data_IF_539893452780
#
_entry.id   IF_539893452780
#
_cell.length_a   1.000
_cell.length_b   1.000
_cell.length_c   1.000
_cell.angle_alpha   90.00
_cell.angle_beta   90.00
_cell.angle_gamma   90.00
#
_symmetry.space_group_name_H-M   'P 1'
#
loop_
_entity.id
_entity.type
_entity.pdbx_description
1 polymer ?
#
# COMPACT_ATOMS: atom_id res chain seq x y z
N UNK A 1 5.36 5.57 22.47
CA UNK A 1 6.06 6.50 22.81
C UNK A 1 5.68 6.16 24.24
N UNK A 2 6.89 6.43 25.74
CA UNK A 2 6.33 6.48 27.01
C UNK A 2 5.39 7.22 27.39
N UNK A 3 5.31 8.31 26.94
CA UNK A 3 3.93 9.44 27.28
C UNK A 3 2.73 9.43 26.63
N UNK A 4 2.41 8.13 26.06
CA UNK A 4 0.98 7.87 24.80
C UNK A 4 -0.13 8.46 25.63
N UNK A 5 -1.04 9.01 25.03
CA UNK A 5 -2.39 8.71 26.26
C UNK A 5 -3.36 8.30 24.99
N UNK A 6 -3.39 8.04 23.96
CA UNK A 6 -4.22 7.04 22.72
C UNK A 6 -3.18 6.50 22.62
N UNK A 7 -3.50 4.70 22.70
CA UNK A 7 -2.74 3.45 21.72
C UNK A 7 -3.56 2.94 21.17
N UNK A 8 -3.57 2.52 19.98
CA UNK A 8 -4.19 1.26 19.00
C UNK A 8 -3.15 -0.08 19.63
N UNK A 9 -4.22 -1.38 19.86
CA UNK A 9 -3.70 -2.40 20.24
C UNK A 9 -4.00 -3.53 19.01
N UNK A 10 -2.82 -4.20 18.15
CA UNK A 10 -3.26 -5.24 17.08
C UNK A 10 -2.30 -6.09 17.10
N UNK A 11 -2.66 -7.22 16.01
CA UNK A 11 -1.72 -7.95 15.59
C UNK A 11 -1.89 -8.04 14.08
N UNK A 12 -0.76 -8.93 13.31
CA UNK A 12 -0.54 -9.11 11.79
C UNK A 12 -0.08 -8.22 11.64
N UNK A 13 -0.43 -8.26 9.91
CA UNK A 13 0.49 -7.34 9.36
C UNK A 13 -0.45 -5.89 9.16
N UNK A 14 -1.09 -5.00 9.68
CA UNK A 14 -1.54 -3.87 9.91
C UNK A 14 -0.78 -3.03 11.31
N UNK A 15 0.05 -4.27 11.75
CA UNK A 15 0.92 -3.52 12.79
C UNK A 15 2.00 -2.94 12.14
N UNK A 16 2.89 -2.68 10.83
CA UNK A 16 3.79 -1.81 10.31
C UNK A 16 2.93 -0.96 9.74
N UNK A 17 1.66 -1.05 9.25
CA UNK A 17 0.75 0.14 9.18
C UNK A 17 0.63 1.43 10.27
N UNK A 18 0.32 0.88 11.11
CA UNK A 18 0.12 1.29 12.51
C UNK A 18 1.69 1.93 12.67
N UNK A 19 2.56 1.23 13.16
CA UNK A 19 3.74 1.55 13.84
C UNK A 19 4.03 3.30 12.50
N UNK A 20 4.22 3.10 11.14
CA UNK A 20 4.38 4.03 10.68
C UNK A 20 3.55 5.15 10.47
N UNK A 21 2.23 5.28 10.80
CA UNK A 21 1.50 5.85 11.16
C UNK A 21 1.27 6.88 12.71
N UNK A 22 2.20 5.63 13.57
CA UNK A 22 2.25 6.76 15.14
C UNK A 22 3.68 7.26 15.10
N UNK A 23 5.12 6.90 14.01
CA UNK A 23 5.77 7.44 13.83
C UNK A 23 5.48 8.66 13.18
N UNK A 24 4.68 9.00 12.25
CA UNK A 24 4.42 10.40 11.60
C UNK A 24 3.88 11.02 12.39
N UNK A 25 2.27 10.62 13.30
CA UNK A 25 1.50 11.41 14.06
C UNK A 25 2.50 12.09 15.62
N UNK A 26 3.50 11.11 15.96
CA UNK A 26 4.39 11.68 16.77
C UNK A 26 5.10 12.54 16.60
N UNK A 27 5.49 12.49 15.21
CA UNK A 27 6.38 13.79 14.35
C UNK A 27 5.55 14.97 14.24
N UNK A 28 4.39 15.16 14.64
CA UNK A 28 3.40 16.31 14.28
C UNK A 28 3.01 16.75 15.94
N UNK A 29 3.85 16.12 16.79
CA UNK A 29 3.28 16.46 18.61
C UNK A 29 2.60 15.45 19.25
N UNK A 30 1.96 15.10 18.36
CA UNK A 30 1.05 13.98 18.71
C UNK A 30 1.49 12.85 19.97
N UNK A 31 0.48 12.52 21.03
CA UNK A 31 1.09 11.51 22.14
C UNK A 31 0.30 10.68 21.98
N UNK A 32 0.65 9.39 20.69
CA UNK A 32 0.02 8.39 20.24
C UNK A 32 1.11 7.31 20.52
N UNK A 33 0.28 6.10 20.30
CA UNK A 33 0.78 4.84 20.88
C UNK A 33 0.61 3.48 20.07
N UNK A 34 1.08 2.36 20.25
CA UNK A 34 1.03 1.16 19.35
C UNK A 34 1.88 -0.20 20.50
N UNK A 35 0.59 -0.98 20.72
CA UNK A 35 1.20 -2.34 21.05
C UNK A 35 0.56 -3.20 20.57
N UNK A 36 1.79 -3.97 19.77
CA UNK A 36 1.55 -4.97 19.00
C UNK A 36 1.80 -5.90 19.58
N UNK A 37 0.51 -7.34 19.60
CA UNK A 37 0.58 -8.65 20.39
C UNK A 37 1.01 -9.53 19.42
N UNK A 38 2.02 -10.16 19.69
CA UNK A 38 2.63 -10.81 19.13
C UNK A 38 3.06 -12.68 19.11
N UNK A 39 2.87 -12.47 20.99
CA UNK A 39 1.80 -14.02 21.49
C UNK A 39 0.21 -13.92 21.62
N UNK A 40 -0.32 -14.10 20.79
CA UNK A 40 -2.18 -14.15 21.44
C UNK A 40 -2.19 -15.28 22.87
N UNK A 41 -1.28 -16.29 22.52
CA UNK A 41 -2.01 -17.62 23.42
C UNK A 41 -0.49 -18.18 23.48
N UNK A 42 -0.09 -17.98 24.79
CA UNK A 42 -1.28 -17.51 26.09
C UNK A 42 -0.86 -16.33 25.92
N UNK A 43 -2.06 -15.64 26.53
CA UNK A 43 -2.16 -14.46 27.05
C UNK A 43 -1.33 -13.75 28.12
N UNK A 44 -0.66 -12.89 28.06
CA UNK A 44 0.67 -12.75 29.17
C UNK A 44 -0.41 -11.43 29.90
N UNK A 45 -0.79 -11.69 31.16
CA UNK A 45 -1.07 -10.23 32.00
C UNK A 45 0.41 -9.50 32.15
N UNK A 46 1.11 -9.92 32.77
CA UNK A 46 1.84 -9.36 33.04
C UNK A 46 2.89 -8.38 32.02
N UNK A 47 3.26 -9.04 31.28
CA UNK A 47 3.89 -7.91 29.73
C UNK A 47 2.62 -7.18 29.30
N UNK A 48 1.50 -6.91 29.12
CA UNK A 48 0.21 -6.61 28.74
C UNK A 48 0.41 -5.37 29.85
N UNK A 49 0.54 -5.53 31.04
CA UNK A 49 0.45 -4.49 31.53
C UNK A 49 1.55 -4.05 31.81
N UNK A 50 2.62 -4.76 31.89
CA UNK A 50 4.02 -3.56 31.80
C UNK A 50 4.38 -2.46 30.05
N UNK A 51 3.73 -2.64 29.30
CA UNK A 51 4.03 -2.08 28.35
C UNK A 51 2.66 -1.50 27.94
N UNK A 52 1.88 -1.48 29.01
CA UNK A 52 1.10 0.20 29.02
C UNK A 52 1.66 1.60 29.94
N UNK A 53 1.75 2.74 29.40
CA UNK A 53 2.24 3.24 30.08
C UNK A 53 1.33 4.00 31.01
N UNK A 54 1.57 4.64 31.65
CA UNK A 54 0.10 5.18 33.36
C UNK A 54 -0.41 6.10 32.35
N UNK A 55 0.05 6.95 31.28
CA UNK A 55 -0.24 8.08 30.65
C UNK A 55 -1.66 7.62 30.01
N UNK A 56 -2.17 6.67 29.58
CA UNK A 56 -2.40 6.48 28.73
C UNK A 56 -4.39 6.41 29.26
N UNK A 57 -5.09 7.37 28.45
CA UNK A 57 -6.43 7.58 28.37
C UNK A 57 -7.41 6.43 27.89
N UNK A 58 -7.51 6.38 26.52
CA UNK A 58 -7.87 5.45 25.75
C UNK A 58 -7.49 4.62 24.95
N UNK A 59 -8.03 3.33 24.78
CA UNK A 59 -7.36 2.47 23.94
C UNK A 59 -8.26 1.78 22.99
N UNK A 60 -7.71 1.83 21.86
CA UNK A 60 -8.21 1.05 20.57
C UNK A 60 -8.01 -0.76 20.52
N UNK A 61 -8.34 -1.59 20.08
CA UNK A 61 -8.41 -2.83 19.95
C UNK A 61 -8.72 -3.03 18.10
N UNK A 62 -7.50 -3.29 17.65
CA UNK A 62 -8.49 -3.78 16.26
C UNK A 62 -8.55 -5.09 15.74
N UNK A 63 -9.37 -5.46 15.94
CA UNK A 63 -9.58 -7.00 15.15
C UNK A 63 -10.05 -7.19 13.87
N UNK A 64 -9.31 -7.93 12.85
CA UNK A 64 -9.55 -8.37 11.74
C UNK A 64 -10.37 -9.59 11.52
N UNK A 65 -11.74 -9.62 12.57
CA UNK A 65 -12.76 -10.29 12.40
C UNK A 65 -13.88 -10.20 12.78
N UNK A 66 -15.06 -11.13 12.59
CA UNK A 66 -16.38 -10.26 12.85
C UNK A 66 -16.87 -11.04 13.75
N UNK A 67 -17.07 -11.35 14.86
CA UNK A 67 -17.66 -12.28 15.96
C UNK A 67 -19.25 -12.00 16.20
N UNK A 68 -20.25 -12.59 14.81
CA UNK A 68 -21.83 -11.94 14.88
C UNK A 68 -22.49 -12.52 16.43
N UNK A 69 -22.87 -11.77 17.53
CA UNK A 69 -23.67 -12.03 18.76
C UNK A 69 -22.70 -12.16 19.44
N UNK A 70 -21.84 -12.28 19.88
CA UNK A 70 -20.66 -11.55 20.82
C UNK A 70 -20.18 -10.48 21.03
N UNK A 71 -20.07 -10.39 22.44
CA UNK A 71 -20.29 -8.58 23.47
C UNK A 71 -19.20 -7.54 22.48
N UNK A 72 -18.00 -8.34 21.67
CA UNK A 72 -16.81 -7.76 20.80
C UNK A 72 -16.06 -9.10 20.20
N UNK A 73 -14.58 -8.68 19.78
CA UNK A 73 -13.76 -9.39 18.90
C UNK A 73 -13.00 -10.35 20.02
N UNK A 74 -12.16 -11.15 19.66
CA UNK A 74 -11.47 -11.81 20.38
C UNK A 74 -10.51 -10.96 21.35
N UNK A 75 -9.73 -10.58 20.42
CA UNK A 75 -8.55 -9.78 20.99
C UNK A 75 -9.21 -8.62 22.09
N UNK A 76 -10.09 -7.44 21.34
CA UNK A 76 -10.82 -7.04 22.31
C UNK A 76 -11.48 -7.11 23.63
N UNK A 77 -12.10 -8.81 23.57
CA UNK A 77 -12.78 -9.99 24.65
C UNK A 77 -10.82 -9.75 25.86
N UNK A 78 -10.11 -10.39 25.87
CA UNK A 78 -8.85 -10.49 26.29
C UNK A 78 -8.38 -9.16 27.13
N UNK A 79 -8.07 -8.08 26.30
CA UNK A 79 -7.95 -6.85 26.54
C UNK A 79 -8.81 -6.44 27.82
N UNK A 80 -10.34 -6.34 27.17
CA UNK A 80 -10.55 -6.05 28.70
C UNK A 80 -11.02 -6.73 29.88
N UNK A 81 -10.64 -8.38 29.66
CA UNK A 81 -10.40 -9.09 31.26
C UNK A 81 -9.27 -8.51 31.45
N UNK A 82 -7.87 -8.23 30.93
CA UNK A 82 -6.45 -8.24 31.34
C UNK A 82 -6.93 -6.89 32.09
N UNK A 83 -7.00 -6.11 31.62
CA UNK A 83 -7.87 -4.58 32.21
C UNK A 83 -7.91 -5.15 33.64
N UNK A 84 -9.62 -5.99 33.64
CA UNK A 84 -9.64 -5.97 35.02
C UNK A 84 -9.24 -6.62 35.97
N UNK A 85 -8.54 -7.84 35.35
CA UNK A 85 -7.63 -8.63 36.35
C UNK A 85 -6.33 -7.68 36.71
N UNK A 86 -5.68 -6.79 36.27
CA UNK A 86 -4.99 -6.07 36.19
C UNK A 86 -5.21 -4.66 37.11
N UNK A 87 -6.60 -4.43 37.37
CA UNK A 87 -7.11 -3.44 38.37
C UNK A 87 -7.04 -2.01 37.73
N UNK A 88 -6.42 -1.72 35.91
CA UNK A 88 -6.94 -0.81 35.20
C UNK A 88 -7.79 -0.57 34.80
N UNK A 89 -8.06 0.77 34.95
CA UNK A 89 -9.71 1.17 34.86
C UNK A 89 -10.07 2.21 33.58
N UNK A 90 -9.14 2.00 31.98
CA UNK A 90 -8.60 3.04 30.94
C UNK A 90 -9.97 2.49 29.95
N UNK A 91 -10.35 3.15 29.23
CA UNK A 91 -11.57 3.29 28.21
C UNK A 91 -11.05 2.06 27.20
N UNK A 92 -11.48 1.48 26.80
CA UNK A 92 -10.79 0.55 25.73
C UNK A 92 -12.64 0.88 24.47
N UNK A 93 -11.94 0.69 23.37
CA UNK A 93 -12.86 0.85 22.05
C UNK A 93 -12.14 -0.15 21.64
N UNK A 94 -13.44 -0.97 20.62
CA UNK A 94 -13.75 -2.05 19.81
C UNK A 94 -13.46 -1.24 18.21
N UNK A 95 -12.52 -1.91 17.44
CA UNK A 95 -12.79 -1.57 16.25
C UNK A 95 -12.48 -2.96 14.92
N UNK A 96 -12.75 -2.81 13.86
CA UNK A 96 -13.09 -3.66 13.30
C UNK A 96 -12.39 -3.25 11.49
N UNK A 97 -11.79 -4.02 10.99
CA UNK A 97 -10.94 -3.52 10.12
C UNK A 97 -10.83 -4.52 8.89
N UNK A 98 -10.17 -4.69 7.32
CA UNK A 98 -9.38 -5.62 6.46
C UNK A 98 -10.34 -6.67 6.52
N UNK A 99 -11.82 -6.55 6.60
CA UNK A 99 -12.28 -7.61 6.17
C UNK A 99 -13.04 -7.66 4.63
N UNK A 100 -13.18 -8.63 4.31
CA UNK A 100 -13.13 -8.82 2.45
C UNK A 100 -12.05 -8.70 1.97
N UNK A 101 -10.66 -9.07 2.69
CA UNK A 101 -9.35 -8.82 2.22
C UNK A 101 -9.25 -6.83 1.55
N UNK A 102 -10.08 -6.48 2.35
CA UNK A 102 -9.52 -4.39 2.33
C UNK A 102 -8.15 -3.99 2.78
N UNK A 103 -7.55 -3.46 1.85
CA UNK A 103 -6.41 -2.91 2.61
C UNK A 103 -6.59 -1.64 3.62
N UNK A 104 -5.49 -1.66 4.13
CA UNK A 104 -6.33 -0.89 5.19
C UNK A 104 -4.56 0.48 4.95
N UNK A 105 -5.09 1.27 5.29
CA UNK A 105 -3.95 2.72 4.87
C UNK A 105 -3.72 3.68 6.27
N UNK A 106 -2.91 4.57 6.03
CA UNK A 106 -2.59 5.59 7.12
C UNK A 106 -3.50 6.40 7.62
N UNK A 107 -4.61 6.76 6.40
CA UNK A 107 -5.21 7.45 7.00
C UNK A 107 -6.70 7.09 7.53
N UNK A 108 -6.63 5.34 7.32
CA UNK A 108 -7.22 4.65 8.36
C UNK A 108 -7.24 4.71 9.50
N UNK A 109 -6.00 4.60 9.81
CA UNK A 109 -5.61 4.37 11.31
C UNK A 109 -5.44 5.71 11.54
N UNK A 110 -5.04 7.08 10.89
CA UNK A 110 -5.24 8.40 11.34
C UNK A 110 -6.87 8.83 12.36
N UNK A 111 -7.75 8.22 11.25
CA UNK A 111 -9.33 8.04 11.51
C UNK A 111 -9.35 7.29 12.81
N UNK A 112 -8.62 6.37 13.12
CA UNK A 112 -8.93 5.74 14.77
C UNK A 112 -8.42 6.15 15.56
N UNK A 113 -7.77 6.93 15.60
CA UNK A 113 -6.90 8.04 16.29
C UNK A 113 -7.80 9.66 16.86
N UNK A 114 -8.07 9.47 15.81
CA UNK A 114 -9.27 11.02 15.73
C UNK A 114 -10.25 10.04 16.23
N UNK A 115 -10.97 9.33 16.45
CA UNK A 115 -12.12 8.80 16.98
C UNK A 115 -11.77 8.28 18.58
N UNK A 116 -10.78 8.42 18.79
CA UNK A 116 -10.37 8.37 20.25
C UNK A 116 -10.51 9.39 20.78
N UNK A 117 -9.36 10.24 20.02
CA UNK A 117 -9.40 11.81 20.67
C UNK A 117 -11.50 12.69 20.58
N UNK A 118 -11.86 12.15 20.04
CA UNK A 118 -13.59 12.84 19.18
C UNK A 118 -14.84 11.86 19.82
N UNK A 119 -15.35 11.62 18.90
CA UNK A 119 -16.39 11.06 18.95
C UNK A 119 -16.36 9.23 19.84
N UNK A 120 -15.37 8.88 20.49
CA UNK A 120 -14.83 7.62 20.75
C UNK A 120 -15.98 6.71 20.68
N UNK A 121 -16.90 6.66 19.08
CA UNK A 121 -17.57 5.27 18.33
C UNK A 121 -17.01 4.08 19.13
N UNK A 122 -17.52 3.40 19.94
CA UNK A 122 -17.33 1.87 20.20
C UNK A 122 -17.77 0.84 19.10
N UNK A 123 -17.89 -0.22 19.06
CA UNK A 123 -17.62 -1.21 17.62
C UNK A 123 -18.00 -0.54 16.50
N UNK A 124 -16.90 0.14 16.24
CA UNK A 124 -16.59 0.63 14.79
C UNK A 124 -16.19 0.36 13.62
N UNK A 125 -16.18 0.51 12.59
CA UNK A 125 -15.43 -0.29 11.59
C UNK A 125 -14.78 0.58 10.67
N UNK A 126 -13.62 0.37 10.24
CA UNK A 126 -12.64 1.32 9.61
C UNK A 126 -12.34 0.80 7.91
N UNK A 127 -12.72 1.58 7.15
CA UNK A 127 -11.96 0.97 5.36
C UNK A 127 -13.40 0.56 5.20
N UNK A 128 -14.58 0.25 5.92
CA UNK A 128 -15.77 -0.52 4.87
C UNK A 128 -16.65 0.19 5.45
N UNK A 129 -17.45 0.24 4.41
CA UNK A 129 -18.96 1.58 4.91
C UNK A 129 -19.85 0.23 5.16
N UNK A 130 -20.31 0.45 6.26
CA UNK A 130 -21.06 -0.31 7.06
C UNK A 130 -22.64 0.66 7.37
N UNK A 131 -23.50 0.57 5.79
CA UNK A 131 -25.02 1.55 5.82
C UNK A 131 -26.07 0.83 6.58
N UNK A 132 -26.09 -0.51 7.36
CA UNK A 132 -26.87 -1.06 8.14
C UNK A 132 -26.76 -0.62 9.47
N UNK A 133 -26.00 -0.66 10.13
CA UNK A 133 -26.03 -0.60 11.46
C UNK A 133 -25.27 0.87 11.78
N UNK A 134 -24.36 1.55 10.59
CA UNK A 134 -23.82 2.84 10.44
C UNK A 134 -22.86 3.05 11.65
N UNK A 135 -22.17 1.65 11.60
CA UNK A 135 -20.80 1.41 12.31
C UNK A 135 -19.19 1.97 12.10
N UNK A 136 -19.51 2.36 10.64
CA UNK A 136 -18.35 2.86 9.57
C UNK A 136 -18.12 4.47 10.62
N UNK A 137 -16.20 4.79 10.61
CA UNK A 137 -15.63 5.93 11.51
C UNK A 137 -15.72 6.82 9.97
N UNK A 138 -15.59 7.77 9.29
CA UNK A 138 -15.11 8.47 8.56
C UNK A 138 -13.28 8.59 7.97
N UNK A 139 -13.10 8.58 7.08
CA UNK A 139 -11.80 8.65 6.40
C UNK A 139 -11.26 9.81 5.80
N UNK A 140 -10.42 10.52 6.63
CA UNK A 140 -9.75 11.50 6.03
C UNK A 140 -8.76 10.99 4.71
N UNK A 141 -8.36 12.39 4.03
CA UNK A 141 -6.93 12.18 2.93
C UNK A 141 -6.33 11.31 3.25
N UNK A 142 -5.05 10.49 1.96
CA UNK A 142 -4.50 9.77 2.40
C UNK A 142 -3.51 10.70 2.61
N UNK A 143 -2.39 10.60 3.83
CA UNK A 143 -1.29 11.22 4.10
C UNK A 143 -0.09 10.80 2.99
N UNK A 144 1.21 11.36 2.63
CA UNK A 144 2.10 10.69 2.11
C UNK A 144 2.69 10.55 3.38
N UNK A 145 3.50 8.80 3.78
CA UNK A 145 4.26 9.00 4.52
C UNK A 145 5.43 8.56 3.94
N UNK A 146 5.70 8.27 2.67
CA UNK A 146 6.85 7.77 2.34
C UNK A 146 8.26 8.24 2.75
N UNK A 147 9.25 8.22 2.97
CA UNK A 147 10.66 9.35 3.21
C UNK A 147 10.82 9.45 2.05
N UNK A 148 11.62 10.36 1.70
CA UNK A 148 11.69 11.68 0.26
C UNK A 148 12.54 10.74 -0.35
N UNK A 149 13.33 9.67 -0.47
CA UNK A 149 13.93 8.54 -0.90
C UNK A 149 13.64 7.85 -1.52
N UNK A 150 12.24 7.28 -1.15
CA UNK A 150 11.70 6.32 -1.65
C UNK A 150 10.86 6.98 -2.99
N UNK A 151 11.29 5.92 -3.48
CA UNK A 151 10.31 5.84 -5.06
C UNK A 151 9.32 4.66 -5.40
N UNK A 152 7.89 5.06 -5.27
CA UNK A 152 7.36 4.39 -5.98
C UNK A 152 6.94 4.14 -7.38
N UNK A 153 6.90 2.77 -7.89
CA UNK A 153 6.38 2.51 -8.92
C UNK A 153 5.34 1.39 -9.16
N UNK A 154 4.36 1.51 -9.77
CA UNK A 154 3.14 0.54 -10.13
C UNK A 154 2.52 0.44 -11.91
N UNK A 155 2.49 -1.14 -11.55
CA UNK A 155 2.09 -1.42 -13.19
C UNK A 155 1.27 -2.41 -13.48
N UNK A 156 0.21 -2.13 -14.34
CA UNK A 156 -0.84 -2.50 -14.82
C UNK A 156 -0.35 -3.89 -15.83
N UNK A 157 -1.20 -4.76 -15.62
CA UNK A 157 -0.91 -5.47 -16.39
C UNK A 157 -2.02 -7.08 -16.69
N UNK A 158 -1.52 -7.32 -17.38
CA UNK A 158 -2.62 -8.45 -17.52
C UNK A 158 -2.41 -10.12 -17.25
N UNK A 159 -3.15 -10.81 -16.60
CA UNK A 159 -3.11 -11.80 -16.51
C UNK A 159 -2.54 -12.75 -17.38
N UNK A 160 -1.53 -13.46 -17.24
CA UNK A 160 -0.36 -14.26 -17.54
C UNK A 160 0.21 -13.21 -19.25
N UNK A 161 0.33 -11.99 -18.96
CA UNK A 161 1.33 -11.57 -19.51
C UNK A 161 2.52 -11.40 -19.24
N UNK A 162 3.09 -12.02 -18.22
CA UNK A 162 4.59 -11.78 -18.18
C UNK A 162 4.63 -10.82 -16.93
N UNK A 163 4.17 -9.74 -16.70
CA UNK A 163 4.66 -8.33 -15.90
C UNK A 163 5.24 -8.60 -14.69
N UNK A 164 4.24 -9.84 -13.73
CA UNK A 164 4.34 -10.29 -12.58
C UNK A 164 5.72 -10.59 -12.54
N UNK A 165 6.19 -11.08 -13.51
CA UNK A 165 7.27 -12.13 -13.37
C UNK A 165 8.67 -10.93 -13.57
N UNK A 166 8.22 -10.33 -14.63
CA UNK A 166 9.49 -8.98 -15.04
C UNK A 166 9.05 -8.62 -13.77
N UNK A 167 8.28 -7.74 -13.11
CA UNK A 167 8.32 -7.03 -11.53
C UNK A 167 9.50 -7.80 -10.34
N UNK A 168 8.78 -8.70 -10.63
CA UNK A 168 9.15 -9.60 -9.13
C UNK A 168 11.11 -9.83 -9.92
N UNK A 169 11.50 -9.74 -10.43
CA UNK A 169 12.90 -9.58 -11.49
C UNK A 169 13.82 -8.46 -10.68
N UNK A 170 12.72 -7.43 -11.18
CA UNK A 170 12.73 -5.82 -11.10
C UNK A 170 13.73 -6.14 -9.79
N UNK A 171 12.69 -5.96 -8.91
CA UNK A 171 12.56 -5.70 -7.98
C UNK A 171 13.43 -6.35 -6.83
N UNK A 172 14.25 -7.78 -7.16
CA UNK A 172 15.57 -8.51 -6.80
C UNK A 172 16.86 -8.20 -7.46
N UNK A 173 16.71 -7.57 -8.60
CA UNK A 173 17.36 -6.58 -9.27
C UNK A 173 17.86 -5.65 -8.39
N UNK A 174 17.10 -4.58 -7.82
CA UNK A 174 17.24 -3.46 -7.31
C UNK A 174 18.03 -3.64 -5.58
N UNK A 175 17.38 -5.04 -4.79
CA UNK A 175 17.68 -4.92 -3.90
C UNK A 175 18.50 -6.04 -3.66
N UNK A 176 18.96 -6.99 -4.97
CA UNK A 176 20.21 -7.33 -4.95
C UNK A 176 21.86 -6.79 -5.13
N UNK A 177 21.76 -6.01 -6.09
CA UNK A 177 22.35 -4.73 -6.69
C UNK A 177 22.45 -3.33 -6.06
N UNK A 178 21.62 -3.22 -5.19
CA UNK A 178 21.57 -1.99 -4.57
C UNK A 178 21.94 -1.39 -2.99
N UNK A 179 22.13 -0.53 -2.69
CA UNK A 179 21.98 -0.22 -1.09
C UNK A 179 20.85 0.04 -0.58
N UNK A 180 20.17 -0.44 -1.71
CA UNK A 180 18.06 0.28 -1.48
C UNK A 180 17.75 -0.88 -0.75
N UNK A 181 16.79 -0.27 0.17
CA UNK A 181 15.77 -1.06 0.67
C UNK A 181 14.55 -1.09 -0.31
N UNK A 182 14.01 -2.60 -0.19
CA UNK A 182 13.09 -2.99 -1.40
C UNK A 182 12.11 -3.64 -1.11
N UNK A 183 10.57 -3.31 -1.61
CA UNK A 183 9.34 -3.91 -1.09
C UNK A 183 8.45 -4.04 -2.73
N UNK A 184 8.03 -5.03 -2.33
CA UNK A 184 7.12 -5.46 -3.58
C UNK A 184 5.51 -5.87 -3.21
N UNK A 185 4.56 -5.81 -3.63
CA UNK A 185 3.21 -6.19 -3.20
C UNK A 185 2.55 -6.45 -4.76
N UNK A 186 2.16 -7.38 -5.01
CA UNK A 186 1.23 -7.92 -6.18
C UNK A 186 0.06 -8.27 -6.27
N UNK A 187 -0.90 -7.38 -7.05
CA UNK A 187 -2.79 -7.87 -6.52
C UNK A 187 -2.73 -8.51 -7.97
N UNK A 188 -3.66 -9.64 -7.61
CA UNK A 188 -4.39 -10.54 -8.13
C UNK A 188 -5.76 -10.70 -9.10
N UNK A 189 -6.58 -10.68 -10.29
CA UNK A 189 -8.22 -10.81 -9.95
C UNK A 189 -8.09 -12.15 -9.65
N UNK A 190 -9.52 -12.77 -9.31
CA UNK A 190 -9.58 -13.80 -9.09
C UNK A 190 -9.47 -14.92 -10.22
N UNK A 191 -9.78 -13.82 -11.16
CA UNK A 191 -9.45 -14.73 -12.88
C UNK A 191 -8.37 -15.59 -13.12
N UNK A 192 -8.03 -16.59 -13.14
CA UNK A 192 -6.04 -17.38 -13.77
C UNK A 192 -5.40 -16.37 -14.74
N UNK A 193 -6.45 -16.47 -16.29
CA UNK A 193 -6.06 -15.52 -16.95
C UNK A 193 -7.04 -14.62 -17.53
N UNK A 194 -6.52 -13.46 -17.74
CA UNK A 194 -6.50 -12.75 -18.79
C UNK A 194 -7.55 -11.23 -17.74
N UNK A 195 -7.61 -11.77 -15.80
CA UNK A 195 -8.07 -11.18 -15.49
C UNK A 195 -7.00 -9.65 -15.36
N UNK A 196 -6.76 -8.41 -14.40
CA UNK A 196 -6.27 -7.68 -14.26
C UNK A 196 -5.20 -7.77 -13.05
N UNK A 197 -3.71 -7.29 -13.35
CA UNK A 197 -2.76 -7.60 -12.23
C UNK A 197 -2.07 -5.98 -11.80
N UNK A 198 -1.85 -6.07 -11.07
CA UNK A 198 -1.20 -4.58 -10.22
C UNK A 198 0.14 -4.75 -9.74
N UNK A 199 1.28 -4.50 -9.93
CA UNK A 199 2.68 -4.70 -9.44
C UNK A 199 3.01 -3.40 -8.34
N UNK A 200 3.14 -3.43 -7.51
CA UNK A 200 3.76 -1.81 -6.33
C UNK A 200 5.18 -2.49 -6.23
N UNK A 201 6.00 -1.55 -6.48
CA UNK A 201 7.11 -1.54 -6.04
C UNK A 201 7.71 -0.06 -5.51
N UNK A 202 8.20 -0.52 -4.35
CA UNK A 202 8.59 0.35 -3.58
C UNK A 202 10.05 0.41 -3.39
N UNK A 203 11.41 1.26 -3.32
CA UNK A 203 12.87 0.87 -2.80
C UNK A 203 13.36 3.00 -2.40
N UNK A 204 13.89 2.55 -1.50
CA UNK A 204 14.57 4.14 -0.73
C UNK A 204 15.90 3.44 -0.27
N UNK A 205 16.69 4.69 0.59
CA UNK A 205 17.18 4.33 1.35
C UNK A 205 17.05 4.66 2.97
N UNK A 206 15.91 4.11 3.10
CA UNK A 206 15.24 3.53 4.28
C UNK A 206 14.49 2.37 4.67
N UNK A 207 14.09 1.30 5.95
CA UNK A 207 13.43 0.67 5.25
C UNK A 207 11.43 0.90 5.26
N UNK A 208 11.35 0.29 4.47
CA UNK A 208 10.08 0.18 4.08
C UNK A 208 9.54 -0.83 4.88
N UNK A 209 8.71 -0.81 5.24
CA UNK A 209 7.83 -1.56 6.33
C UNK A 209 6.18 -2.11 5.79
N UNK A 210 5.71 -0.60 5.87
CA UNK A 210 3.82 -1.69 5.63
C UNK A 210 4.28 -1.43 4.33
N UNK A 211 2.66 -2.55 4.63
CA UNK A 211 2.99 -3.33 2.97
C UNK A 211 1.45 -2.90 2.14
N UNK A 212 0.83 -1.27 2.34
CA UNK A 212 -0.35 -1.00 1.78
C UNK A 212 0.04 -0.59 0.41
N UNK A 213 -0.87 -0.50 -0.21
CA UNK A 213 -0.83 -0.67 -2.18
C UNK A 213 0.03 1.16 -2.37
N UNK A 214 0.69 1.33 -3.20
CA UNK A 214 0.66 2.43 -4.15
C UNK A 214 -0.64 2.62 -4.58
N UNK A 215 -1.87 3.96 -4.46
CA UNK A 215 -2.86 4.59 -5.11
C UNK A 215 -2.74 5.70 -5.31
N UNK A 216 -1.28 6.80 -4.29
CA UNK A 216 -1.45 7.54 -5.03
C UNK A 216 0.05 8.31 -4.97
N UNK A 217 0.75 9.29 -5.50
CA UNK A 217 1.99 9.66 -5.55
C UNK A 217 2.99 8.72 -6.06
N UNK A 218 2.94 8.20 -6.84
CA UNK A 218 3.69 7.63 -7.65
C UNK A 218 5.01 7.84 -8.64
N UNK A 219 6.02 7.59 -8.24
CA UNK A 219 7.21 7.82 -9.37
C UNK A 219 6.66 7.54 -10.50
N UNK A 220 6.61 6.17 -10.69
CA UNK A 220 6.40 5.87 -12.15
C UNK A 220 5.24 4.81 -12.10
N UNK A 221 4.75 4.88 -13.05
CA UNK A 221 3.51 4.22 -13.29
C UNK A 221 3.73 3.91 -14.76
N UNK A 222 3.71 2.18 -15.04
CA UNK A 222 3.52 1.68 -16.18
C UNK A 222 2.07 0.99 -16.91
N UNK A 223 1.69 1.33 -17.71
CA UNK A 223 0.01 0.34 -18.32
C UNK A 223 0.84 -0.44 -19.34
N UNK A 224 0.72 -2.07 -19.00
CA UNK A 224 0.97 -2.76 -19.92
C UNK A 224 0.07 -2.96 -21.00
N UNK A 225 -1.08 -3.08 -21.18
CA UNK A 225 -2.13 -3.19 -21.77
C UNK A 225 -3.02 -1.41 -22.21
N UNK A 226 -2.70 -1.47 -23.49
CA UNK A 226 -3.85 0.06 -23.86
C UNK A 226 -5.05 0.11 -23.32
N UNK A 227 -5.96 -0.87 -23.51
CA UNK A 227 -7.49 -1.20 -23.24
C UNK A 227 -7.35 -0.69 -21.86
N UNK A 228 -6.41 -0.60 -21.12
CA UNK A 228 -7.02 -0.04 -19.48
C UNK A 228 -6.68 1.54 -19.72
N UNK A 229 -6.78 1.95 -20.03
CA UNK A 229 -6.83 3.42 -20.73
C UNK A 229 -8.10 3.96 -20.33
N UNK A 230 -9.08 3.22 -21.27
CA UNK A 230 -10.54 3.35 -21.14
C UNK A 230 -11.54 3.14 -20.31
N UNK A 231 -10.62 2.51 -19.04
CA UNK A 231 -11.29 1.37 -18.47
C UNK A 231 -11.15 1.95 -16.53
N UNK A 232 -9.95 1.70 -16.68
CA UNK A 232 -9.41 2.58 -15.43
C UNK A 232 -8.58 3.90 -15.26
N UNK A 233 -8.61 4.75 -14.36
CA UNK A 233 -7.98 5.86 -14.02
C UNK A 233 -6.44 6.15 -13.66
N UNK A 234 -5.91 5.66 -13.63
CA UNK A 234 -4.64 5.22 -14.28
C UNK A 234 -3.61 6.46 -14.05
N UNK A 235 -3.73 7.41 -14.54
CA UNK A 235 -2.68 8.51 -14.65
C UNK A 235 -2.72 9.51 -13.37
N UNK A 236 -3.96 9.71 -12.62
CA UNK A 236 -4.59 10.16 -11.12
C UNK A 236 -3.24 9.85 -10.57
N UNK A 237 -2.90 8.49 -10.44
CA UNK A 237 -2.07 7.89 -9.26
C UNK A 237 -0.18 8.31 -9.24
N UNK A 238 -0.29 9.36 -10.80
CA UNK A 238 1.24 9.47 -10.58
C UNK A 238 1.48 11.20 -9.92
N UNK A 239 2.37 10.93 -9.33
CA UNK A 239 2.85 12.50 -9.16
C UNK A 239 3.11 12.96 -9.55
N UNK A 240 3.30 14.98 -9.21
CA UNK A 240 3.49 15.25 -10.35
C UNK A 240 4.88 15.99 -10.44
N UNK A 241 5.74 15.62 -11.73
CA UNK A 241 6.80 15.43 -12.35
C UNK A 241 6.83 14.16 -12.73
N UNK A 242 6.17 13.47 -12.37
CA UNK A 242 6.30 11.42 -12.52
C UNK A 242 5.99 11.29 -14.06
N UNK A 243 6.10 10.03 -13.92
CA UNK A 243 7.00 9.02 -15.26
C UNK A 243 5.46 8.50 -15.56
N UNK A 244 5.29 8.21 -16.48
CA UNK A 244 4.10 6.85 -17.02
C UNK A 244 4.45 6.85 -18.60
N UNK A 245 4.62 5.09 -18.39
CA UNK A 245 5.00 4.34 -19.50
C UNK A 245 3.70 3.74 -20.07
N UNK A 246 3.31 4.61 -21.27
CA UNK A 246 2.11 3.15 -21.93
C UNK A 246 2.37 1.89 -22.85
N UNK A 247 2.51 0.59 -23.04
CA UNK A 247 2.56 0.01 -23.85
C UNK A 247 1.40 0.05 -25.07
N UNK A 248 1.46 0.56 -26.36
CA UNK A 248 0.75 0.80 -26.90
C UNK A 248 0.87 1.07 -28.72
N UNK A 249 -0.07 0.70 -29.43
CA UNK A 249 0.58 0.09 -31.27
C UNK A 249 -0.08 1.73 -31.61
N UNK A 250 -0.51 2.84 -30.65
CA UNK A 250 -0.63 4.17 -31.13
C UNK A 250 -0.03 4.88 -31.96
N UNK A 251 -0.09 5.42 -32.89
CA UNK A 251 0.39 6.79 -33.28
C UNK A 251 0.22 8.55 -32.57
N UNK A 252 1.28 9.37 -32.75
CA UNK A 252 0.63 10.54 -31.93
C UNK A 252 -0.70 10.81 -32.21
N UNK A 253 -0.71 11.44 -33.26
CA UNK A 253 -2.08 11.37 -34.17
C UNK A 253 -3.16 10.29 -32.95
N UNK A 254 -3.20 9.05 -33.07
CA UNK A 254 -4.48 8.14 -32.48
C UNK A 254 -4.26 8.12 -30.77
N UNK A 255 -3.06 8.56 -30.42
CA UNK A 255 -3.09 9.22 -28.97
C UNK A 255 -4.03 10.22 -28.32
N UNK A 256 -3.86 11.34 -29.20
CA UNK A 256 -5.07 12.11 -29.25
C UNK A 256 -6.46 11.79 -29.37
N UNK A 257 -6.88 10.89 -29.95
CA UNK A 257 -8.33 10.06 -29.98
C UNK A 257 -8.71 9.26 -28.89
N UNK A 258 -7.52 8.67 -28.32
CA UNK A 258 -8.01 7.06 -27.28
C UNK A 258 -7.51 8.20 -25.91
N UNK A 259 -6.94 8.77 -26.20
CA UNK A 259 -6.60 9.38 -24.29
C UNK A 259 -7.95 10.72 -24.13
N UNK A 260 -9.06 9.82 -23.20
CA UNK A 260 -9.77 11.20 -22.50
C UNK A 260 -9.05 12.89 -22.18
N UNK A 261 -9.89 13.30 -23.04
CA UNK A 261 -9.55 15.24 -22.42
C UNK A 261 -9.17 15.05 -20.70
N UNK A 262 -9.55 13.94 -19.69
CA UNK A 262 -9.15 14.29 -18.31
C UNK A 262 -7.91 13.78 -18.19
N UNK A 263 -7.52 12.70 -18.80
CA UNK A 263 -5.74 12.30 -19.13
C UNK A 263 -5.29 12.96 -19.43
N UNK A 264 -5.48 13.55 -20.25
CA UNK A 264 -4.68 15.12 -21.00
C UNK A 264 -4.17 15.62 -20.00
N UNK A 265 -5.11 16.53 -19.80
CA UNK A 265 -5.45 17.38 -18.67
C UNK A 265 -4.25 17.16 -17.82
N UNK A 266 -4.46 15.40 -16.72
CA UNK A 266 -3.84 15.32 -15.79
C UNK A 266 -2.34 15.85 -16.20
N UNK A 267 -1.98 14.83 -17.33
CA UNK A 267 -0.34 14.79 -17.86
C UNK A 267 -0.08 15.81 -17.93
N UNK A 268 -0.82 17.22 -18.65
CA UNK A 268 -0.29 18.27 -18.44
C UNK A 268 -0.12 19.54 -17.49
N UNK A 269 -0.96 19.20 -16.61
CA UNK A 269 -0.81 20.20 -15.67
C UNK A 269 -0.26 19.46 -14.54
N UNK A 270 0.09 18.42 -14.18
CA UNK A 270 1.31 17.78 -12.88
C UNK A 270 2.31 17.49 -14.18
N UNK A 271 2.56 18.00 -15.18
CA UNK A 271 3.94 17.73 -15.63
C UNK A 271 4.44 16.02 -16.10
N UNK A 272 3.46 15.52 -16.09
CA UNK A 272 3.87 14.11 -16.15
C UNK A 272 4.83 13.80 -17.29
N UNK A 273 6.32 12.78 -16.96
CA UNK A 273 6.54 12.59 -18.25
C UNK A 273 5.99 11.41 -19.33
N UNK A 274 5.51 11.73 -20.08
CA UNK A 274 4.11 10.50 -20.88
C UNK A 274 5.33 9.83 -22.35
N UNK A 275 5.48 8.83 -21.72
CA UNK A 275 6.14 7.91 -23.07
C UNK A 275 5.62 7.14 -23.67
N UNK A 276 5.38 6.38 -24.28
CA UNK A 276 4.95 5.25 -25.29
C UNK A 276 5.69 4.52 -25.78
N UNK A 277 5.66 3.49 -25.75
CA UNK A 277 6.46 2.14 -26.41
C UNK A 277 5.28 1.04 -27.63
N UNK A 278 5.78 0.40 -28.54
CA UNK A 278 5.03 -0.53 -29.28
C UNK A 278 6.08 -2.05 -28.71
N UNK A 279 5.68 -2.58 -27.85
CA UNK A 279 6.53 -3.56 -27.08
C UNK A 279 6.49 -4.91 -27.97
N UNK A 280 4.86 -5.26 -28.67
CA UNK A 280 4.62 -6.16 -29.31
C UNK A 280 5.25 -6.14 -30.56
N UNK A 281 5.39 -4.63 -31.53
CA UNK A 281 6.68 -4.55 -32.68
C UNK A 281 7.80 -4.72 -32.48
N UNK A 282 8.43 -4.95 -30.93
CA UNK A 282 9.40 -4.58 -31.48
C UNK A 282 9.70 -5.74 -30.79
N UNK A 283 8.83 -6.79 -30.30
CA UNK A 283 9.05 -8.40 -30.21
C UNK A 283 9.19 -9.63 -31.19
N UNK A 284 8.10 -8.83 -32.28
CA UNK A 284 8.35 -9.19 -33.54
C UNK A 284 9.45 -9.02 -34.42
N UNK A 285 9.81 -8.08 -34.48
CA UNK A 285 10.98 -7.37 -34.89
C UNK A 285 12.36 -8.39 -34.47
N UNK A 286 12.42 -8.65 -33.31
CA UNK A 286 14.02 -9.00 -32.62
C UNK A 286 13.66 -10.51 -32.49
N UNK A 287 12.83 -11.40 -32.97
CA UNK A 287 12.39 -12.81 -32.89
C UNK A 287 11.25 -13.37 -31.31
N UNK A 288 10.84 -12.28 -31.04
CA UNK A 288 10.47 -13.03 -29.09
C UNK A 288 8.78 -12.55 -29.49
N UNK A 289 8.18 -12.71 -30.42
CA UNK A 289 7.11 -13.18 -30.87
C UNK A 289 6.24 -11.76 -29.95
N UNK A 290 5.14 -12.56 -29.11
CA UNK A 290 4.42 -11.26 -28.77
C UNK A 290 5.03 -11.47 -27.14
N UNK A 291 6.18 -12.11 -26.62
CA UNK A 291 6.90 -11.71 -25.18
C UNK A 291 7.73 -10.05 -25.38
N UNK A 292 6.44 -9.31 -24.57
CA UNK A 292 6.79 -8.19 -24.05
C UNK A 292 8.05 -8.12 -22.73
N UNK A 293 7.24 -9.04 -21.98
CA UNK A 293 8.12 -8.57 -20.61
C UNK A 293 9.20 -8.10 -20.47
N UNK A 294 10.40 -8.77 -21.22
CA UNK A 294 11.79 -8.44 -20.88
C UNK A 294 11.97 -6.96 -21.91
N UNK A 295 11.26 -6.42 -22.42
CA UNK A 295 11.51 -5.29 -23.31
C UNK A 295 10.43 -4.22 -22.35
N UNK A 296 9.58 -4.29 -21.72
CA UNK A 296 8.99 -3.17 -20.98
C UNK A 296 9.60 -3.48 -19.78
N UNK A 297 10.21 -4.12 -18.64
CA UNK A 297 11.40 -3.89 -17.84
C UNK A 297 12.61 -3.68 -18.34
N UNK A 298 13.18 -3.59 -19.22
CA UNK A 298 14.17 -2.50 -19.87
C UNK A 298 13.78 -1.27 -19.73
N UNK A 299 12.60 -0.84 -20.79
CA UNK A 299 12.19 0.55 -20.61
C UNK A 299 11.56 0.98 -19.04
N UNK A 300 11.26 0.19 -18.05
CA UNK A 300 11.32 0.73 -16.90
C UNK A 300 12.71 1.04 -16.59
N UNK A 301 13.93 0.15 -16.33
CA UNK A 301 15.51 0.39 -16.12
C UNK A 301 15.73 1.64 -16.58
N UNK A 302 15.61 1.83 -17.78
CA UNK A 302 15.53 2.91 -18.53
C UNK A 302 15.02 4.48 -17.82
N UNK A 303 13.95 4.39 -17.79
CA UNK A 303 13.20 5.89 -17.37
C UNK A 303 13.26 6.01 -16.03
N UNK A 304 13.53 4.72 -14.89
CA UNK A 304 13.53 4.79 -13.57
C UNK A 304 14.58 5.45 -13.18
N UNK A 305 15.44 5.13 -13.86
CA UNK A 305 17.00 5.39 -14.09
C UNK A 305 17.89 4.84 -12.63
N UNK A 306 17.21 3.95 -11.98
CA UNK A 306 18.20 3.81 -10.81
C UNK A 306 19.36 2.64 -10.71
N UNK A 307 19.38 2.41 -11.51
CA UNK A 307 20.81 2.10 -11.69
C UNK A 307 21.26 2.03 -12.88
N UNK A 308 22.46 2.12 -13.04
CA UNK A 308 23.20 2.09 -14.53
C UNK A 308 22.56 1.00 -15.86
N UNK A 309 22.16 1.90 -16.94
CA UNK A 309 21.49 0.65 -17.88
C UNK A 309 22.16 -0.54 -18.20
N UNK A 310 23.55 -0.41 -18.87
CA UNK A 310 24.12 -1.08 -19.03
C UNK A 310 24.34 -2.27 -17.31
N UNK A 311 24.58 -1.76 -16.86
CA UNK A 311 24.32 -2.76 -14.96
C UNK A 311 22.96 -3.47 -15.32
N UNK A 312 22.08 -3.08 -15.74
CA UNK A 312 20.23 -3.58 -15.39
C UNK A 312 21.01 -4.53 -16.64
N UNK A 313 21.07 -4.62 -17.81
CA UNK A 313 20.86 -5.33 -18.58
C UNK A 313 21.78 -6.72 -18.49
N UNK A 314 22.98 -6.27 -17.86
CA UNK A 314 23.58 -7.07 -17.55
C UNK A 314 22.95 -8.29 -16.32
N UNK A 315 22.45 -7.45 -15.20
CA UNK A 315 21.72 -8.36 -14.08
C UNK A 315 20.15 -9.20 -15.00
N UNK A 316 19.83 -8.08 -15.91
CA UNK A 316 18.06 -9.41 -16.23
C UNK A 316 19.04 -10.59 -17.31
N UNK A 317 20.23 -10.30 -17.85
CA UNK A 317 20.74 -11.39 -18.61
C UNK A 317 20.90 -12.60 -17.82
N UNK A 318 21.61 -12.44 -16.20
CA UNK A 318 21.94 -13.07 -15.84
C UNK A 318 20.93 -13.67 -14.86
N UNK A 319 19.44 -13.13 -14.94
CA UNK A 319 18.46 -13.52 -14.12
C UNK A 319 17.69 -14.52 -15.14
N UNK A 320 18.15 -15.34 -16.42
CA UNK A 320 17.11 -15.69 -17.42
C UNK A 320 18.08 -17.24 -17.29
#
# INVERSE_FOLDING_TARGET
>A
APDAEHIIIAMGSVCDTIAETVDYLNAKGEKVGFLQVHLYRPFSLAHFAAALPETVKVLTVLDRTKEPGALGEPLYGDVCSALIETGRTTKVLAGRYGLSSKDVTPAQIIAVFDNMKGAQKNHFTVGIIDDISNSSIEVGAEPDLADASTVSCKFWGLGSDGTVGANKNSIKIIGDHTDKYAQAYFEYDTKKSGGITRSHLRFGDKPIRSSYLVTKNANFVACHNQSYMEKYDIVSEIKPGGTFLLNCTWTPEELDHHLSAEVKRTIANNNIHFYTIDAIKIGKEIGLGNKTNAILQSAFFKLANIIPVDDAVTYMKAAI
#
